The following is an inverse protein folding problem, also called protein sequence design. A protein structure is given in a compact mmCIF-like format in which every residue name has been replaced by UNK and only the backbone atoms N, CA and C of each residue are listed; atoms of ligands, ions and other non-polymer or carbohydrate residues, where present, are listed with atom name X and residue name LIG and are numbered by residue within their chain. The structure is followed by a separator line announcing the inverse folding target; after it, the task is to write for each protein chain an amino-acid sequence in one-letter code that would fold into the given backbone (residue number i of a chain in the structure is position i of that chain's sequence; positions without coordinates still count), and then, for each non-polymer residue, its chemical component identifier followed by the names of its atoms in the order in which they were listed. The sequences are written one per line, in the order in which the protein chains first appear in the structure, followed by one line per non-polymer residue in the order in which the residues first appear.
data_IF_493125136521
#
_entry.id   IF_493125136521
#
_cell.length_a   1.000
_cell.length_b   1.000
_cell.length_c   1.000
_cell.angle_alpha   90.00
_cell.angle_beta   90.00
_cell.angle_gamma   90.00
#
_symmetry.space_group_name_H-M   'P 1'
#
loop_
_entity.id
_entity.type
_entity.pdbx_description
1 polymer ?
#
# COMPACT_ATOMS: atom_id res chain seq x y z
N UNK A 1 -34.10 44.90 -23.72
CA UNK A 1 -34.69 44.34 -21.76
C UNK A 1 -34.26 42.72 -22.59
N UNK A 2 -34.59 42.18 -22.90
CA UNK A 2 -34.60 40.87 -23.65
C UNK A 2 -33.13 40.15 -24.04
N UNK A 3 -31.95 40.77 -24.88
CA UNK A 3 -30.72 40.97 -25.31
C UNK A 3 -30.05 41.17 -23.88
N UNK A 4 -30.51 41.96 -23.03
CA UNK A 4 -29.48 42.39 -21.74
C UNK A 4 -29.90 41.47 -20.60
N UNK A 5 -30.81 40.97 -21.12
CA UNK A 5 -30.91 39.61 -20.20
C UNK A 5 -30.33 38.31 -20.23
N UNK A 6 -30.42 37.77 -21.97
CA UNK A 6 -29.60 36.74 -22.58
C UNK A 6 -28.17 36.17 -22.48
N UNK A 7 -27.46 37.84 -22.40
CA UNK A 7 -26.60 38.03 -22.61
C UNK A 7 -25.61 37.69 -21.06
N UNK A 8 -26.39 37.93 -20.19
CA UNK A 8 -26.01 38.19 -18.72
C UNK A 8 -25.81 36.37 -18.11
N UNK A 9 -27.53 35.80 -19.09
CA UNK A 9 -27.98 34.31 -18.28
C UNK A 9 -26.49 33.80 -19.39
N UNK A 10 -25.97 33.82 -20.58
CA UNK A 10 -24.40 33.42 -21.18
C UNK A 10 -23.65 33.55 -20.24
N UNK A 11 -23.03 34.48 -19.90
CA UNK A 11 -22.01 35.23 -18.73
C UNK A 11 -22.11 34.22 -17.73
N UNK A 12 -23.58 34.11 -16.59
CA UNK A 12 -23.15 33.60 -15.61
C UNK A 12 -23.29 31.79 -16.07
N UNK A 13 -23.60 31.53 -17.14
CA UNK A 13 -23.59 29.82 -17.36
C UNK A 13 -21.80 29.66 -18.00
N UNK A 14 -21.42 30.69 -18.49
CA UNK A 14 -19.85 29.93 -18.96
C UNK A 14 -19.10 30.32 -17.28
N UNK A 15 -18.95 31.41 -16.53
CA UNK A 15 -18.96 31.33 -15.15
C UNK A 15 -18.94 30.27 -14.03
N UNK A 16 -20.38 29.36 -13.67
CA UNK A 16 -20.51 28.55 -13.65
C UNK A 16 -20.10 27.17 -14.11
N UNK A 17 -19.34 26.93 -15.54
CA UNK A 17 -18.95 25.74 -15.68
C UNK A 17 -17.97 25.61 -15.87
N UNK A 18 -16.94 27.37 -15.82
CA UNK A 18 -15.41 27.60 -15.04
C UNK A 18 -15.01 26.79 -13.91
N UNK A 19 -16.56 27.34 -12.92
CA UNK A 19 -16.44 26.82 -11.30
C UNK A 19 -15.92 25.44 -11.21
N UNK A 20 -17.23 24.73 -11.83
CA UNK A 20 -17.29 23.14 -11.70
C UNK A 20 -16.36 22.33 -12.25
N UNK A 21 -15.52 22.93 -13.62
CA UNK A 21 -14.26 22.40 -13.94
C UNK A 21 -12.83 22.45 -13.67
N UNK A 22 -12.68 23.51 -12.81
CA UNK A 22 -11.76 24.04 -11.58
C UNK A 22 -11.53 23.11 -10.48
N UNK A 23 -13.13 22.34 -10.11
CA UNK A 23 -13.35 21.80 -9.20
C UNK A 23 -13.21 19.87 -9.13
N UNK A 24 -13.35 20.03 -10.57
CA UNK A 24 -12.55 18.47 -10.86
C UNK A 24 -11.35 18.51 -11.23
N UNK A 25 -10.63 19.77 -11.35
CA UNK A 25 -9.02 19.60 -11.80
C UNK A 25 -8.06 19.08 -10.01
N UNK A 26 -9.09 19.29 -8.59
CA UNK A 26 -7.95 19.88 -7.63
C UNK A 26 -8.68 18.61 -6.94
N UNK A 27 -8.86 17.04 -7.31
CA UNK A 27 -8.16 16.17 -6.69
C UNK A 27 -6.84 15.78 -6.76
N UNK A 28 -6.13 16.89 -6.05
CA UNK A 28 -4.70 16.71 -5.51
C UNK A 28 -3.97 15.48 -5.59
N UNK A 29 -3.36 14.52 -5.95
CA UNK A 29 -3.20 13.64 -5.75
C UNK A 29 -1.70 13.59 -4.57
N UNK A 30 -2.92 13.44 -3.29
CA UNK A 30 -2.80 13.57 -1.99
C UNK A 30 -1.11 12.82 -1.72
N UNK A 31 -0.91 11.76 -2.64
CA UNK A 31 0.26 10.74 -2.35
C UNK A 31 1.00 11.60 -3.54
N UNK A 32 0.93 12.73 -4.24
CA UNK A 32 2.99 12.95 -4.63
C UNK A 32 4.04 13.28 -3.30
N UNK A 33 3.80 13.93 -2.37
CA UNK A 33 4.91 13.73 -1.53
C UNK A 33 5.49 12.49 -0.91
N UNK A 34 4.53 11.65 -0.90
CA UNK A 34 5.24 10.36 -0.67
C UNK A 34 5.71 9.49 -1.77
N UNK A 35 4.83 9.81 -3.02
CA UNK A 35 5.59 9.43 -4.37
C UNK A 35 7.05 9.90 -4.27
N UNK A 36 7.58 10.87 -4.16
CA UNK A 36 8.68 12.15 -4.53
C UNK A 36 9.50 11.29 -2.84
N UNK A 37 9.11 11.03 -2.05
CA UNK A 37 10.24 10.13 -1.20
C UNK A 37 10.88 8.91 -1.09
N UNK A 38 9.34 8.02 -1.58
CA UNK A 38 9.77 6.68 -1.98
C UNK A 38 10.80 6.74 -3.28
N UNK A 39 10.81 7.63 -4.42
CA UNK A 39 11.70 7.64 -5.34
C UNK A 39 12.89 8.19 -5.14
N UNK A 40 13.41 8.76 -3.76
CA UNK A 40 14.18 9.41 -3.09
C UNK A 40 15.12 8.23 -2.61
N UNK A 41 14.39 7.78 -1.67
CA UNK A 41 14.91 6.34 -0.79
C UNK A 41 15.01 5.28 -0.60
N UNK A 42 13.73 4.88 -1.89
CA UNK A 42 13.67 3.52 -2.28
C UNK A 42 13.87 3.24 -3.32
N UNK A 43 15.50 1.93 -3.53
CA UNK A 43 15.90 1.85 -4.23
C UNK A 43 14.54 0.59 -5.65
N UNK A 44 14.87 0.64 -6.74
CA UNK A 44 13.97 -0.21 -7.71
C UNK A 44 13.86 -1.74 -6.90
N UNK A 45 14.63 -2.58 -6.33
CA UNK A 45 14.85 -3.66 -5.07
C UNK A 45 13.70 -3.71 -4.06
N UNK A 46 13.28 -2.47 -4.10
CA UNK A 46 13.08 -2.33 -2.88
C UNK A 46 13.49 -1.85 -1.30
N UNK A 47 14.85 -1.67 -1.36
CA UNK A 47 15.75 -1.41 -0.19
C UNK A 47 15.46 -0.07 -0.14
N UNK A 48 15.71 0.41 1.27
CA UNK A 48 15.26 1.64 1.92
C UNK A 48 16.27 2.05 2.62
N UNK A 49 16.50 3.57 2.35
CA UNK A 49 17.49 4.10 2.93
C UNK A 49 17.30 4.61 4.09
N UNK A 50 16.92 4.28 5.34
CA UNK A 50 16.52 4.94 6.32
C UNK A 50 17.27 5.60 7.32
N UNK A 51 18.22 5.62 7.11
CA UNK A 51 19.37 6.60 7.63
C UNK A 51 19.15 8.27 6.93
N UNK A 52 19.64 7.89 5.77
CA UNK A 52 19.41 8.99 4.38
C UNK A 52 17.57 9.33 5.00
N UNK A 53 16.77 8.99 5.26
CA UNK A 53 15.60 9.24 4.73
C UNK A 53 15.25 9.90 6.21
N UNK A 54 15.92 9.34 7.45
CA UNK A 54 15.75 9.86 8.90
C UNK A 54 16.03 11.61 8.98
N UNK A 55 17.10 11.80 8.28
CA UNK A 55 18.04 13.02 8.24
C UNK A 55 16.78 14.10 7.66
N UNK A 56 16.28 13.52 6.66
CA UNK A 56 14.96 14.54 6.34
C UNK A 56 13.05 13.79 6.69
N UNK A 57 13.05 13.87 8.14
CA UNK A 57 12.05 13.27 8.43
C UNK A 57 10.44 14.08 8.44
N UNK A 58 11.05 15.08 8.46
CA UNK A 58 9.82 16.25 8.16
C UNK A 58 8.91 16.26 7.04
N UNK A 59 9.58 16.01 6.36
CA UNK A 59 8.22 15.32 4.57
C UNK A 59 7.82 14.07 4.82
N UNK A 60 8.01 12.76 5.66
CA UNK A 60 7.12 12.06 6.12
C UNK A 60 6.04 12.35 6.81
N UNK A 61 6.27 12.86 8.15
CA UNK A 61 5.50 13.70 9.03
C UNK A 61 4.18 14.59 8.28
N UNK A 62 5.14 15.09 7.56
CA UNK A 62 3.93 16.23 6.89
C UNK A 62 3.00 15.61 5.64
N UNK A 63 3.85 13.93 5.22
CA UNK A 63 2.51 13.55 4.25
C UNK A 63 1.40 12.74 5.47
N UNK A 64 2.49 12.26 6.59
CA UNK A 64 1.24 11.67 7.77
C UNK A 64 0.25 12.31 8.10
N UNK A 65 0.37 13.81 8.10
CA UNK A 65 -0.41 14.59 8.64
C UNK A 65 -1.63 14.74 7.24
N UNK A 66 -0.75 14.88 6.11
CA UNK A 66 -2.11 14.90 5.29
C UNK A 66 -2.67 14.28 5.31
N UNK A 67 -2.26 12.58 5.37
CA UNK A 67 -3.36 11.61 5.47
C UNK A 67 -4.15 11.79 6.48
N UNK A 68 -3.66 11.80 7.74
CA UNK A 68 -4.98 11.90 8.97
C UNK A 68 -6.08 13.05 8.83
N UNK A 69 -5.38 14.17 7.85
CA UNK A 69 -6.65 15.47 7.69
C UNK A 69 -7.25 15.16 6.44
N UNK A 70 -7.15 13.53 5.63
CA UNK A 70 -7.85 13.42 4.39
C UNK A 70 -8.25 12.24 4.37
N UNK A 71 -8.60 11.65 5.47
CA UNK A 71 -9.30 9.98 5.77
C UNK A 71 -10.36 9.98 4.99
N UNK A 72 -11.08 8.65 4.53
CA UNK A 72 -11.20 8.49 2.98
C UNK A 72 -12.97 8.31 4.04
N UNK A 73 -13.69 8.63 2.53
CA UNK A 73 -15.39 8.06 3.58
C UNK A 73 -16.21 7.51 3.31
N UNK A 74 -17.56 7.52 3.02
CA UNK A 74 -18.21 6.04 2.98
C UNK A 74 -18.36 6.22 1.27
N UNK A 75 -18.54 7.35 0.61
CA UNK A 75 -18.55 7.82 -0.81
C UNK A 75 -17.24 7.62 -1.67
N UNK A 76 -16.34 7.41 -1.04
CA UNK A 76 -15.07 7.20 -1.50
C UNK A 76 -14.76 5.55 -2.01
N UNK A 77 -14.50 5.66 -3.40
CA UNK A 77 -14.52 4.34 -4.37
C UNK A 77 -13.61 3.07 -3.55
N UNK A 78 -13.62 2.03 -3.35
CA UNK A 78 -12.79 1.07 -3.13
C UNK A 78 -11.06 1.44 -3.14
N UNK A 79 -10.91 1.55 -4.60
CA UNK A 79 -9.73 1.81 -5.14
C UNK A 79 -8.70 2.73 -4.50
N UNK A 80 -9.60 3.79 -4.20
CA UNK A 80 -9.13 4.79 -3.71
C UNK A 80 -8.90 4.84 -2.04
N UNK A 81 -9.47 3.78 -1.08
CA UNK A 81 -9.38 3.43 -0.24
C UNK A 81 -8.16 2.23 0.02
N UNK A 82 -8.06 1.64 -0.60
CA UNK A 82 -7.17 0.59 -0.51
C UNK A 82 -5.83 1.24 -0.87
N UNK A 83 -5.81 1.89 -1.97
CA UNK A 83 -4.35 3.23 -2.10
C UNK A 83 -3.85 3.41 -1.19
N UNK A 84 -4.64 4.69 -0.82
CA UNK A 84 -4.85 5.59 0.49
C UNK A 84 -4.72 4.39 2.02
N UNK A 85 -4.96 3.34 1.90
CA UNK A 85 -4.23 2.41 3.17
C UNK A 85 -2.68 1.39 3.21
N UNK A 86 -2.82 1.19 1.96
CA UNK A 86 -1.75 0.72 1.99
C UNK A 86 -0.36 1.58 2.06
N UNK A 87 -0.66 2.68 1.18
CA UNK A 87 0.03 4.04 1.52
C UNK A 87 0.23 4.48 2.92
N UNK A 88 -1.03 4.39 3.76
CA UNK A 88 -0.93 4.99 4.94
C UNK A 88 0.17 3.78 5.98
N UNK A 89 -0.08 2.43 5.85
CA UNK A 89 0.57 1.92 6.61
C UNK A 89 2.01 1.50 6.13
N UNK A 90 2.38 1.53 4.87
CA UNK A 90 3.66 1.81 4.19
C UNK A 90 4.18 2.99 4.93
N UNK A 91 4.04 4.05 5.50
CA UNK A 91 4.47 5.43 5.62
C UNK A 91 4.45 5.24 6.80
N UNK A 92 3.46 4.82 7.59
CA UNK A 92 3.45 5.02 9.21
C UNK A 92 4.57 3.95 9.89
N UNK A 93 4.61 3.04 9.16
CA UNK A 93 5.95 1.33 9.23
C UNK A 93 7.44 2.24 8.66
N UNK A 94 7.43 3.14 8.11
CA UNK A 94 8.94 3.56 7.63
C UNK A 94 8.76 4.73 8.73
N UNK A 95 8.23 5.09 9.22
CA UNK A 95 7.38 6.68 10.04
C UNK A 95 8.77 5.80 11.99
N UNK A 96 8.00 3.87 11.93
CA UNK A 96 8.11 3.25 13.42
C UNK A 96 9.72 3.02 13.03
N UNK A 97 10.04 2.93 11.39
CA UNK A 97 11.61 2.41 11.78
C UNK A 97 12.73 3.35 12.18
N UNK A 98 12.30 4.66 11.58
CA UNK A 98 12.90 5.69 11.61
C UNK A 98 13.17 6.31 12.89
N UNK A 99 12.02 6.38 13.47
CA UNK A 99 11.93 6.73 14.71
C UNK A 99 12.74 5.99 15.45
N UNK A 100 13.14 4.80 15.62
CA UNK A 100 13.73 4.01 16.53
C UNK A 100 15.02 3.61 15.91
N UNK A 101 15.34 3.60 14.74
CA UNK A 101 16.77 3.47 13.94
C UNK A 101 18.23 4.19 14.98
N UNK A 102 18.75 3.25 15.02
CA UNK A 102 19.54 1.93 14.59
C UNK A 102 18.90 1.11 14.91
N UNK A 103 18.60 -0.38 14.17
CA UNK A 103 17.99 -1.70 14.61
C UNK A 103 17.89 -2.47 13.24
N UNK A 104 18.08 -3.75 14.02
CA UNK A 104 18.50 -5.00 12.92
C UNK A 104 16.76 -4.88 12.39
N UNK A 105 15.38 -4.82 13.21
CA UNK A 105 14.45 -5.72 12.58
C UNK A 105 13.13 -5.07 13.19
N UNK A 106 11.83 -4.51 13.29
CA UNK A 106 11.06 -4.25 13.13
C UNK A 106 10.45 -5.11 14.56
N UNK A 107 11.13 -6.27 15.15
CA UNK A 107 10.38 -7.33 16.48
C UNK A 107 11.69 -6.28 17.17
N UNK A 108 12.79 -5.56 17.20
CA UNK A 108 13.18 -4.78 18.19
C UNK A 108 12.09 -4.07 19.06
N UNK A 109 11.27 -3.60 18.45
CA UNK A 109 10.31 -2.31 19.20
C UNK A 109 9.18 -3.02 19.84
N UNK A 110 9.21 -2.58 20.86
CA UNK A 110 7.97 -2.84 21.85
C UNK A 110 6.80 -2.99 21.14
N UNK A 111 5.91 -3.90 20.76
CA UNK A 111 4.66 -3.96 20.39
C UNK A 111 4.60 -3.02 18.96
N UNK A 112 5.18 -3.45 18.15
CA UNK A 112 5.32 -2.57 16.84
C UNK A 112 3.90 -2.49 16.07
N UNK A 113 2.97 -3.44 16.15
CA UNK A 113 1.93 -3.50 14.89
C UNK A 113 0.31 -3.26 16.44
N UNK A 114 1.04 -2.70 17.60
CA UNK A 114 -0.37 -2.57 18.53
C UNK A 114 0.00 -1.33 18.92
N UNK A 115 1.23 -0.78 18.92
CA UNK A 115 1.19 0.68 19.46
C UNK A 115 -0.05 1.96 18.28
N UNK A 116 -0.22 2.26 18.96
CA UNK A 116 -1.28 3.60 17.96
C UNK A 116 0.01 4.76 17.50
N UNK A 117 -0.39 4.38 16.23
CA UNK A 117 0.39 6.01 15.59
C UNK A 117 -0.03 6.44 14.61
N UNK A 118 -1.35 6.55 13.96
CA UNK A 118 -2.17 7.48 13.55
C UNK A 118 -3.57 7.86 13.75
N UNK A 119 -4.06 8.82 13.50
CA UNK A 119 -5.04 9.20 14.10
C UNK A 119 -6.27 10.40 12.75
N UNK A 120 -7.00 9.32 12.32
CA UNK A 120 -7.99 10.47 11.82
C UNK A 120 -9.19 11.27 12.37
N UNK A 121 -9.84 12.14 11.85
CA UNK A 121 -10.50 12.87 12.68
C UNK A 121 -11.91 11.90 13.41
N UNK A 122 -11.68 10.25 13.10
CA UNK A 122 -12.90 9.22 14.10
C UNK A 122 -11.52 8.44 15.31
N UNK A 123 -11.09 8.27 14.39
CA UNK A 123 -10.17 6.79 14.99
C UNK A 123 -8.58 7.15 15.66
N UNK A 124 -8.33 5.97 16.44
CA UNK A 124 -6.85 5.68 16.66
C UNK A 124 -6.03 5.08 16.37
N UNK A 125 -5.52 4.64 15.21
CA UNK A 125 -4.90 3.50 14.74
C UNK A 125 -3.70 2.96 14.45
N UNK A 126 -3.35 1.39 14.96
CA UNK A 126 -1.89 0.75 15.11
C UNK A 126 -1.68 0.43 13.68
N UNK A 127 -0.51 -0.12 12.98
CA UNK A 127 -0.39 -0.67 12.12
C UNK A 127 -1.40 -2.11 11.93
N UNK A 128 -1.60 -3.02 12.74
CA UNK A 128 -2.06 -3.97 12.90
C UNK A 128 -3.68 -3.65 12.79
N UNK A 129 -4.47 -2.55 13.49
CA UNK A 129 -5.75 -2.10 13.02
C UNK A 129 -5.89 -2.24 11.82
N UNK A 130 -4.69 -0.91 10.95
CA UNK A 130 -5.15 -0.32 9.51
C UNK A 130 -5.19 -1.95 8.56
N UNK A 131 -4.39 -2.68 9.03
CA UNK A 131 -3.73 -4.12 8.19
C UNK A 131 -5.36 -5.08 8.31
N UNK A 132 -5.54 -5.26 9.80
CA UNK A 132 -6.66 -6.71 10.17
C UNK A 132 -8.18 -5.86 10.43
N UNK A 133 -8.31 -4.31 10.52
CA UNK A 133 -9.57 -4.05 10.85
C UNK A 133 -10.11 -3.39 9.16
N UNK A 134 -9.10 -2.95 8.57
CA UNK A 134 -9.08 -2.07 7.58
C UNK A 134 -9.10 -2.68 5.88
N UNK A 135 -7.43 -2.86 5.62
CA UNK A 135 -7.45 -3.95 4.65
C UNK A 135 -7.95 -4.65 4.31
N UNK A 136 -7.85 -5.81 5.35
CA UNK A 136 -8.08 -7.08 5.23
C UNK A 136 -9.82 -7.40 4.89
N UNK A 137 -10.43 -6.30 5.29
CA UNK A 137 -11.99 -6.41 5.36
C UNK A 137 -12.28 -5.78 4.21
N UNK A 138 -11.61 -5.39 2.95
CA UNK A 138 -12.05 -4.88 1.79
C UNK A 138 -12.17 -6.05 0.73
N UNK A 139 -11.52 -7.35 1.61
CA UNK A 139 -11.72 -8.41 0.67
C UNK A 139 -10.50 -8.36 -1.26
N UNK A 140 -9.15 -8.00 -0.62
CA UNK A 140 -8.33 -8.08 -1.80
C UNK A 140 -6.83 -8.47 -1.46
N UNK A 141 -7.17 -9.52 -1.56
CA UNK A 141 -5.88 -10.70 -0.88
C UNK A 141 -4.23 -10.01 -1.57
N UNK A 142 -4.29 -9.20 -3.03
CA UNK A 142 -3.11 -8.96 -3.35
C UNK A 142 -2.60 -7.57 -2.38
N UNK A 143 -3.11 -7.49 -1.34
CA UNK A 143 -2.77 -6.24 -0.70
C UNK A 143 -1.58 -6.80 0.51
N UNK A 144 -1.47 -8.05 0.19
CA UNK A 144 -0.33 -8.71 1.34
C UNK A 144 1.13 -8.79 0.79
N UNK A 145 0.90 -8.48 -1.10
CA UNK A 145 2.10 -8.17 -1.68
C UNK A 145 2.38 -6.67 -1.68
N UNK A 146 1.61 -5.60 -0.82
CA UNK A 146 1.45 -4.13 -1.48
C UNK A 146 2.26 -3.81 -0.22
N UNK A 147 1.55 -4.25 1.56
CA UNK A 147 2.49 -3.37 2.64
C UNK A 147 3.63 -4.25 2.90
N UNK A 148 4.45 -3.43 3.66
CA UNK A 148 5.61 -3.64 3.73
C UNK A 148 5.64 -3.56 4.68
N UNK A 149 6.46 -4.71 5.70
CA UNK A 149 6.67 -4.41 7.57
C UNK A 149 8.43 -4.62 7.61
N UNK A 150 9.17 -3.56 6.68
CA UNK A 150 10.03 -3.19 7.09
C UNK A 150 11.17 -4.48 7.18
N UNK A 151 10.82 -5.85 6.42
CA UNK A 151 11.75 -6.92 6.49
C UNK A 151 12.38 -7.68 5.07
N UNK A 152 13.12 -8.24 5.10
CA UNK A 152 13.77 -8.55 3.58
C UNK A 152 13.06 -9.83 3.16
N UNK A 153 12.18 -10.56 4.25
CA UNK A 153 11.37 -11.45 3.47
C UNK A 153 9.73 -10.84 3.44
N UNK A 154 9.50 -9.50 3.50
CA UNK A 154 8.31 -9.03 3.14
C UNK A 154 8.44 -8.54 1.75
N UNK A 155 7.14 -8.31 0.30
CA UNK A 155 7.00 -7.93 -0.38
C UNK A 155 8.05 -6.53 -0.24
N UNK A 156 8.19 -6.44 -2.08
CA UNK A 156 9.51 -5.03 -1.90
C UNK A 156 8.18 -3.95 -1.73
N UNK A 157 9.21 -2.78 -0.91
CA UNK A 157 8.37 -1.36 -0.91
C UNK A 157 8.29 -0.84 -2.45
N UNK A 158 7.55 -0.41 -2.72
CA UNK A 158 7.55 0.26 -4.14
C UNK A 158 7.95 1.32 -4.30
N UNK A 159 8.66 2.02 -4.92
CA UNK A 159 9.67 3.13 -5.12
C UNK A 159 8.09 4.00 -5.77
N UNK A 160 7.32 3.53 -5.89
CA UNK A 160 6.06 4.86 -5.77
C UNK A 160 5.24 4.30 -5.44
N UNK A 161 4.17 5.79 -5.42
CA UNK A 161 3.16 5.22 -4.33
C UNK A 161 1.74 4.84 -5.04
N UNK A 162 1.14 3.99 -4.39
CA UNK A 162 -0.19 3.65 -4.84
C UNK A 162 -1.35 4.86 -5.12
N UNK A 163 -1.92 4.60 -6.06
CA UNK A 163 -2.96 5.59 -6.85
C UNK A 163 -3.91 4.75 -7.43
N UNK A 164 -5.18 5.43 -6.85
CA UNK A 164 -6.67 4.75 -7.49
C UNK A 164 -6.79 4.56 -8.96
N UNK A 165 -5.83 5.44 -9.67
CA UNK A 165 -6.59 4.96 -11.15
C UNK A 165 -5.51 3.92 -11.82
N UNK A 166 -4.29 3.61 -11.25
CA UNK A 166 -3.66 2.38 -11.60
C UNK A 166 -3.34 1.40 -10.71
N UNK A 167 -4.51 1.28 -9.41
CA UNK A 167 -4.11 0.89 -8.37
C UNK A 167 -4.46 -0.65 -8.63
N UNK A 168 -5.14 -1.31 -9.78
CA UNK A 168 -5.36 -2.90 -10.35
C UNK A 168 -4.39 -3.46 -10.42
N UNK A 169 -2.88 -2.23 -11.19
CA UNK A 169 -1.59 -2.95 -12.51
C UNK A 169 -0.99 -2.73 -11.46
N UNK A 170 -0.80 -1.88 -10.19
CA UNK A 170 -0.04 -2.10 -9.02
C UNK A 170 0.19 -3.23 -8.45
N UNK A 171 -1.08 -3.76 -8.20
CA UNK A 171 -1.06 -4.57 -7.35
C UNK A 171 -0.82 -6.10 -8.09
N UNK A 172 -1.37 -6.05 -9.41
CA UNK A 172 -0.97 -7.39 -10.40
C UNK A 172 0.36 -7.80 -10.15
N UNK A 173 0.73 -6.30 -10.68
CA UNK A 173 2.66 -6.14 -10.94
C UNK A 173 3.24 -6.72 -9.47
N UNK A 174 3.23 -6.10 -8.69
CA UNK A 174 3.84 -6.02 -6.96
C UNK A 174 3.03 -8.02 -6.42
N UNK A 175 1.97 -8.46 -6.74
CA UNK A 175 1.91 -9.62 -6.75
C UNK A 175 2.71 -10.91 -7.24
N UNK A 176 2.56 -10.33 -8.76
CA UNK A 176 3.55 -11.54 -9.74
C UNK A 176 5.18 -10.99 -9.31
N UNK A 177 5.45 -9.90 -9.10
CA UNK A 177 6.95 -10.19 -8.72
C UNK A 177 7.30 -10.71 -7.19
N UNK A 178 6.42 -10.41 -6.51
CA UNK A 178 6.58 -11.24 -5.11
C UNK A 178 6.77 -12.78 -5.56
N UNK A 179 6.14 -13.27 -6.24
CA UNK A 179 5.79 -14.31 -6.39
C UNK A 179 6.18 -15.54 -7.05
N UNK A 180 7.35 -14.52 -8.59
CA UNK A 180 8.35 -14.90 -9.39
C UNK A 180 9.52 -15.22 -8.51
N UNK A 181 9.68 -14.35 -7.60
CA UNK A 181 10.96 -13.78 -6.51
C UNK A 181 11.45 -15.50 -5.90
N UNK A 182 12.64 -15.91 -6.07
CA UNK A 182 13.00 -16.79 -5.72
C UNK A 182 13.53 -16.91 -4.74
N UNK A 183 14.00 -16.07 -3.73
CA UNK A 183 13.75 -15.33 -2.50
C UNK A 183 12.84 -15.78 -1.32
N UNK A 184 11.77 -15.94 -1.83
CA UNK A 184 10.36 -15.76 -1.24
C UNK A 184 9.55 -17.13 -1.59
N UNK A 185 9.32 -17.26 -2.41
CA UNK A 185 8.72 -18.73 -3.07
C UNK A 185 9.52 -19.64 -4.14
N UNK A 186 9.65 -20.57 -3.79
CA UNK A 186 10.54 -21.92 -4.85
C UNK A 186 8.88 -22.61 -5.11
N UNK A 187 8.46 -21.86 -6.53
CA UNK A 187 7.66 -22.86 -6.98
C UNK A 187 7.32 -23.87 -8.34
N UNK A 188 7.53 -25.09 -7.75
CA UNK A 188 7.61 -26.18 -8.62
C UNK A 188 6.19 -27.07 -8.82
N UNK A 189 5.69 -27.70 -9.90
CA UNK A 189 4.80 -28.51 -10.13
C UNK A 189 4.30 -28.80 -9.16
N UNK A 190 5.10 -29.80 -8.52
CA UNK A 190 4.61 -31.07 -7.67
C UNK A 190 4.77 -30.78 -6.19
N UNK A 191 5.60 -29.65 -5.92
CA UNK A 191 5.36 -29.36 -4.88
C UNK A 191 6.69 -27.64 -4.69
N UNK A 192 5.84 -27.10 -3.87
CA UNK A 192 5.93 -25.70 -3.93
C UNK A 192 6.72 -24.94 -2.09
N UNK A 193 7.81 -24.30 -2.16
CA UNK A 193 7.98 -24.04 -0.52
C UNK A 193 7.85 -22.42 -1.06
N UNK A 194 6.49 -21.92 -0.04
CA UNK A 194 6.33 -20.20 0.14
C UNK A 194 6.71 -19.53 0.97
N UNK A 195 6.18 -18.09 0.79
CA UNK A 195 6.81 -17.35 1.60
C UNK A 195 5.42 -17.66 3.34
N UNK A 196 5.69 -17.03 4.07
CA UNK A 196 4.89 -17.72 5.32
C UNK A 196 3.81 -16.65 5.20
N UNK A 197 3.49 -15.78 4.55
CA UNK A 197 2.01 -15.03 4.01
C UNK A 197 1.29 -15.80 3.47
N UNK A 198 1.32 -16.34 2.78
CA UNK A 198 -0.16 -17.59 2.23
C UNK A 198 0.09 -18.77 4.11
N UNK A 199 0.81 -18.75 4.97
CA UNK A 199 0.57 -19.41 6.34
C UNK A 199 -0.26 -18.65 6.75
N UNK A 200 0.15 -17.42 7.28
CA UNK A 200 -0.17 -16.41 7.93
C UNK A 200 -1.96 -15.53 7.71
N UNK A 201 -1.60 -14.98 6.68
CA UNK A 201 -3.01 -15.19 5.94
C UNK A 201 -3.92 -16.05 4.49
N UNK A 202 -3.41 -17.08 4.86
CA UNK A 202 -4.30 -18.24 4.03
C UNK A 202 -5.34 -18.10 3.37
N UNK A 203 -6.15 -17.54 4.60
CA UNK A 203 -7.42 -17.45 4.92
C UNK A 203 -7.92 -16.51 3.95
N UNK A 204 -7.58 -15.57 3.73
CA UNK A 204 -7.86 -14.44 2.77
C UNK A 204 -7.63 -14.80 1.28
N UNK A 205 -7.05 -15.35 1.05
CA UNK A 205 -6.74 -16.13 -0.39
C UNK A 205 -7.64 -17.10 -0.42
N UNK A 206 -8.75 -18.10 0.14
CA UNK A 206 -9.76 -18.76 0.43
C UNK A 206 -9.37 -20.11 0.97
N UNK A 207 -9.80 -20.96 -0.17
CA UNK A 207 -9.83 -22.42 -0.02
C UNK A 207 -7.78 -22.49 -0.15
N UNK A 208 -7.52 -24.04 -0.05
CA UNK A 208 -6.47 -24.63 -0.94
C UNK A 208 -6.54 -24.57 -2.57
N UNK A 209 -7.61 -24.83 -2.91
CA UNK A 209 -7.96 -24.46 -4.57
C UNK A 209 -7.81 -23.57 -4.68
N UNK A 210 -8.09 -22.50 -4.05
CA UNK A 210 -8.31 -21.02 -4.80
C UNK A 210 -6.53 -20.54 -4.71
N UNK A 211 -5.95 -20.72 -3.37
CA UNK A 211 -4.47 -20.32 -3.75
C UNK A 211 -3.56 -21.04 -4.54
N UNK A 212 -4.17 -22.38 -5.21
CA UNK A 212 -3.51 -22.61 -6.15
C UNK A 212 -3.59 -22.11 -7.03
N UNK A 213 -4.74 -21.85 -7.55
CA UNK A 213 -5.63 -21.37 -9.08
C UNK A 213 -4.53 -20.00 -8.58
N UNK A 214 -4.54 -18.98 -7.47
CA UNK A 214 -3.93 -17.57 -7.57
C UNK A 214 -2.38 -17.52 -7.59
N UNK A 215 -1.83 -18.66 -7.35
CA UNK A 215 -0.13 -18.54 -7.34
C UNK A 215 0.04 -18.70 -8.81
N UNK A 216 -1.06 -19.84 -9.89
CA UNK A 216 -1.08 -20.13 -10.99
C UNK A 216 -1.09 -19.02 -12.18
N UNK A 217 -2.00 -18.04 -11.27
CA UNK A 217 -2.58 -17.04 -12.02
C UNK A 217 -1.80 -16.15 -12.53
N UNK A 218 -0.98 -15.90 -10.84
CA UNK A 218 0.26 -14.55 -11.04
C UNK A 218 1.59 -14.88 -11.11
N UNK A 219 1.93 -16.23 -11.27
CA UNK A 219 3.40 -16.68 -11.51
C UNK A 219 3.62 -17.61 -12.52
N UNK A 220 2.14 -17.62 -13.45
CA UNK A 220 2.54 -18.19 -14.61
C UNK A 220 2.40 -20.07 -14.71
N UNK A 221 3.03 -20.66 -13.84
CA UNK A 221 3.68 -22.17 -13.46
C UNK A 221 1.96 -22.83 -13.48
N UNK A 222 1.55 -23.72 -13.90
CA UNK A 222 0.98 -25.22 -13.96
C UNK A 222 1.29 -25.58 -12.95
N UNK A 223 0.13 -26.10 -11.91
CA UNK A 223 0.91 -26.64 -10.41
C UNK A 223 -0.53 -28.20 -10.46
N UNK A 224 0.03 -29.05 -10.63
CA UNK A 224 -0.43 -30.39 -10.86
C UNK A 224 -0.91 -30.87 -9.16
N UNK A 225 0.10 -31.26 -8.86
CA UNK A 225 0.24 -31.52 -6.77
C UNK A 225 0.20 -30.26 -6.52
N UNK A 226 -0.55 -29.95 -5.51
CA UNK A 226 -0.26 -28.54 -4.48
C UNK A 226 -0.02 -29.41 -3.44
N UNK A 227 1.16 -29.41 -2.58
CA UNK A 227 1.94 -29.73 -1.91
C UNK A 227 2.53 -28.37 -1.08
N UNK A 228 2.65 -27.61 -0.28
CA UNK A 228 2.99 -26.94 0.25
C UNK A 228 3.83 -27.12 1.66
N UNK A 229 4.87 -26.67 1.77
CA UNK A 229 6.03 -25.84 2.66
C UNK A 229 6.28 -24.85 2.67
N UNK A 230 6.70 -23.87 3.92
CA UNK A 230 7.22 -23.01 3.97
C UNK A 230 8.65 -22.42 3.80
N UNK A 231 9.16 -21.45 3.05
CA UNK A 231 10.37 -20.77 3.75
C UNK A 231 10.82 -20.15 4.94
N UNK A 232 11.82 -20.35 5.67
CA UNK A 232 11.99 -19.41 6.76
C UNK A 232 11.83 -18.04 6.48
N UNK A 233 11.70 -17.42 7.47
CA UNK A 233 10.97 -15.55 7.52
C UNK A 233 12.11 -14.97 7.63
N UNK A 234 13.27 -14.11 7.29
CA UNK A 234 14.28 -13.17 7.54
C UNK A 234 13.46 -11.71 7.87
N UNK A 235 13.76 -11.52 8.94
CA UNK A 235 13.12 -10.13 9.95
C UNK A 235 13.87 -9.37 9.89
N UNK A 236 15.30 -9.41 9.05
CA UNK A 236 16.29 -8.49 8.88
C UNK A 236 15.23 -7.22 8.36
N UNK A 237 15.89 -6.10 9.04
CA UNK A 237 15.97 -5.02 7.84
C UNK A 237 15.75 -4.44 6.33
N UNK A 238 15.28 -4.37 5.36
CA UNK A 238 14.78 -4.01 4.09
C UNK A 238 16.09 -2.96 4.06
N UNK A 239 17.16 -2.80 4.20
CA UNK A 239 18.50 -1.73 3.79
C UNK A 239 19.45 -2.34 3.73
#
# INVERSE_FOLDING_TARGET
LKIYLQNNMRTLYFAFCIIFSASLFAQKNIHHRWNTQLKKYVSNDGIVNYKEWGKNIDQLKAYINTLESNSPNENTSKEYKLAYWINAYNALTIDLIIKNYPLKSIKEIKFPWKTKCFNDVKNNYSLGDIEHKILRKMNEPRIHFAINCASKSCPKLLNEAYIEKNLNNQLNAATKEFLIDSTKNIIKENKSELSKIFLWFGKDFGSKKMIKEFISEYSGFKLNKFKIDYLPYNWDLNE
#
